data_IF_951357350395
#
_entry.id   IF_951357350395
#
_cell.length_a   1.000
_cell.length_b   1.000
_cell.length_c   1.000
_cell.angle_alpha   90.00
_cell.angle_beta   90.00
_cell.angle_gamma   90.00
#
_symmetry.space_group_name_H-M   'P 1'
#
loop_
_entity.id
_entity.type
_entity.pdbx_description
1 polymer ?
#
# COMPACT_ATOMS: atom_id res chain seq x y z
N UNK A 1 14.83 -16.08 -9.70
CA UNK A 1 13.60 -17.48 -8.82
C UNK A 1 12.06 -17.23 -9.03
N UNK A 2 11.41 -16.82 -10.16
CA UNK A 2 9.89 -16.85 -9.73
C UNK A 2 9.81 -18.06 -10.68
N UNK A 3 10.28 -18.93 -11.42
CA UNK A 3 9.61 -20.19 -12.16
C UNK A 3 9.35 -21.35 -10.86
N UNK A 4 10.00 -21.03 -9.45
CA UNK A 4 9.95 -22.49 -8.47
C UNK A 4 9.22 -21.87 -7.73
N UNK A 5 9.12 -20.72 -7.01
CA UNK A 5 8.74 -19.83 -6.10
C UNK A 5 8.42 -18.02 -6.35
N UNK A 6 6.79 -18.08 -6.20
CA UNK A 6 6.47 -16.26 -6.49
C UNK A 6 6.52 -15.65 -4.85
N UNK A 7 7.27 -14.47 -5.23
CA UNK A 7 7.08 -13.82 -4.06
C UNK A 7 6.80 -12.25 -4.34
N UNK A 8 6.12 -12.06 -3.38
CA UNK A 8 5.39 -10.34 -3.02
C UNK A 8 5.81 -10.09 -1.86
N UNK A 9 6.17 -8.95 -2.35
CA UNK A 9 6.71 -8.05 -0.94
C UNK A 9 5.68 -6.76 -0.67
N UNK A 10 5.82 -5.57 0.05
CA UNK A 10 4.78 -4.78 0.75
C UNK A 10 5.44 -3.49 0.42
N UNK A 11 4.79 -2.38 0.47
CA UNK A 11 4.72 -0.72 0.80
C UNK A 11 5.61 -0.49 -0.87
N UNK A 12 6.44 -0.89 -1.73
CA UNK A 12 6.62 -0.21 -2.91
C UNK A 12 8.08 0.86 -2.09
N UNK A 13 8.54 0.38 -1.06
CA UNK A 13 9.59 1.09 -0.83
C UNK A 13 10.92 1.06 -2.08
N UNK A 14 11.67 1.47 -2.21
CA UNK A 14 12.46 2.24 -3.01
C UNK A 14 13.81 1.08 -3.57
N UNK A 15 14.05 0.23 -2.22
CA UNK A 15 14.77 -0.98 -2.69
C UNK A 15 14.02 -2.29 -3.39
N UNK A 16 12.68 -2.19 -3.55
CA UNK A 16 11.57 -2.81 -3.76
C UNK A 16 11.88 -3.24 -5.53
N UNK A 17 12.71 -2.17 -6.04
CA UNK A 17 12.76 -1.97 -7.90
C UNK A 17 14.46 -2.01 -7.68
N UNK A 18 14.87 -2.13 -6.65
CA UNK A 18 16.98 -2.40 -7.68
C UNK A 18 16.72 -3.85 -8.20
N UNK A 19 17.45 -3.43 -9.21
CA UNK A 19 17.73 -4.76 -10.05
C UNK A 19 18.11 -6.09 -9.78
N UNK A 20 18.59 -6.24 -8.61
CA UNK A 20 18.92 -7.66 -8.32
C UNK A 20 18.06 -8.13 -7.58
N UNK A 21 16.79 -7.09 -6.84
CA UNK A 21 15.41 -8.05 -6.07
C UNK A 21 13.85 -8.02 -7.32
N UNK A 22 13.98 -6.93 -8.07
CA UNK A 22 12.69 -6.89 -8.63
C UNK A 22 11.93 -7.30 -8.33
N UNK A 23 11.55 -7.07 -7.32
CA UNK A 23 10.57 -6.97 -6.74
C UNK A 23 9.11 -6.73 -6.57
N UNK A 24 7.86 -7.75 -7.00
CA UNK A 24 6.75 -7.28 -7.42
C UNK A 24 6.10 -7.06 -5.71
N UNK A 25 5.16 -5.86 -5.53
CA UNK A 25 4.61 -5.87 -4.46
C UNK A 25 3.94 -5.48 -4.36
N UNK A 26 3.18 -4.71 -3.18
CA UNK A 26 1.97 -3.96 -3.13
C UNK A 26 2.18 -2.72 -2.83
N UNK A 27 1.91 -1.64 -3.47
CA UNK A 27 2.21 -0.05 -2.87
C UNK A 27 1.07 0.32 -1.75
N UNK A 28 1.27 0.93 -0.68
CA UNK A 28 -0.09 1.44 0.03
C UNK A 28 -0.37 3.02 -0.48
N UNK A 29 -1.44 3.44 -0.59
CA UNK A 29 -1.66 4.72 -0.76
C UNK A 29 -1.26 5.79 0.32
N UNK A 30 0.19 6.02 0.88
CA UNK A 30 0.20 6.49 1.96
C UNK A 30 -0.30 7.90 2.04
N UNK A 31 -0.13 8.58 1.31
CA UNK A 31 -0.61 9.84 0.82
C UNK A 31 -1.91 10.02 1.40
N UNK A 32 -2.62 9.74 0.76
CA UNK A 32 -4.11 9.12 0.86
C UNK A 32 -5.10 8.94 2.14
N UNK A 33 -3.86 8.01 2.71
CA UNK A 33 -4.08 7.24 4.44
C UNK A 33 -4.20 8.64 4.91
N UNK A 34 -2.52 9.44 5.13
CA UNK A 34 -2.38 10.32 5.70
C UNK A 34 -3.57 11.32 5.90
N UNK A 35 -3.93 12.01 4.67
CA UNK A 35 -4.85 13.31 4.07
C UNK A 35 -6.08 12.79 4.77
N UNK A 36 -6.79 11.58 4.57
CA UNK A 36 -8.49 10.32 5.26
C UNK A 36 -8.01 10.83 6.52
N UNK A 37 -6.98 10.34 7.24
CA UNK A 37 -6.61 10.64 8.64
C UNK A 37 -6.83 11.54 9.63
N UNK A 38 -6.16 12.87 9.34
CA UNK A 38 -5.86 14.13 9.34
C UNK A 38 -7.55 14.55 9.33
N UNK A 39 -8.24 14.12 8.09
CA UNK A 39 -10.00 14.56 7.98
C UNK A 39 -10.40 14.32 8.83
N UNK A 40 -10.50 12.75 9.15
CA UNK A 40 -11.36 12.43 10.00
C UNK A 40 -10.98 12.74 11.30
N UNK A 41 -9.88 13.00 12.21
CA UNK A 41 -9.64 13.88 13.30
C UNK A 41 -9.88 14.99 13.32
N UNK A 42 -9.77 15.74 12.13
CA UNK A 42 -10.48 17.37 12.20
C UNK A 42 -11.75 16.99 12.35
N UNK A 43 -12.35 16.62 11.75
CA UNK A 43 -13.93 16.24 11.74
C UNK A 43 -14.07 15.82 13.13
N UNK A 44 -13.72 15.16 13.49
CA UNK A 44 -14.09 14.48 15.18
C UNK A 44 -13.88 15.38 16.29
N UNK A 45 -12.42 16.55 16.24
CA UNK A 45 -12.83 17.31 17.33
C UNK A 45 -13.40 18.64 16.79
N UNK A 46 -14.14 18.59 15.50
CA UNK A 46 -15.30 19.76 15.33
C UNK A 46 -16.43 19.54 15.77
N UNK A 47 -17.35 18.16 15.43
CA UNK A 47 -18.25 17.97 15.61
C UNK A 47 -18.80 16.59 16.65
N UNK A 48 -17.69 16.58 17.63
CA UNK A 48 -17.85 15.62 17.95
C UNK A 48 -18.80 14.39 17.93
N UNK A 49 -18.66 13.39 16.97
CA UNK A 49 -19.39 12.73 16.49
C UNK A 49 -19.26 12.01 17.30
N UNK A 50 -18.04 11.13 18.14
CA UNK A 50 -17.70 10.08 18.59
C UNK A 50 -18.43 8.37 17.59
N UNK A 51 -18.79 8.61 16.45
CA UNK A 51 -18.20 7.51 15.37
C UNK A 51 -17.63 7.34 14.62
N UNK A 52 -17.40 5.89 15.61
CA UNK A 52 -16.30 4.63 14.72
C UNK A 52 -16.43 4.82 13.14
N UNK A 53 -15.71 5.18 12.35
CA UNK A 53 -15.10 4.93 11.09
C UNK A 53 -14.37 4.62 10.20
N UNK A 54 -14.83 3.62 9.32
CA UNK A 54 -13.53 3.05 8.62
C UNK A 54 -13.63 3.02 6.88
N UNK A 55 -12.88 3.35 6.78
CA UNK A 55 -12.52 3.76 5.36
C UNK A 55 -11.51 2.85 4.72
N UNK A 56 -11.52 1.97 3.34
CA UNK A 56 -10.82 1.47 2.80
C UNK A 56 -10.42 2.31 1.60
N UNK A 57 -9.25 2.10 1.42
CA UNK A 57 -8.18 3.10 0.07
C UNK A 57 -7.80 2.02 -0.61
N UNK A 58 -7.66 2.03 -1.60
CA UNK A 58 -7.27 1.17 -2.84
C UNK A 58 -5.74 1.38 -3.31
N UNK A 59 -5.01 0.65 -2.51
CA UNK A 59 -3.02 0.41 -3.34
C UNK A 59 -3.17 -0.22 -4.88
N UNK A 60 -2.13 -0.29 -4.90
CA UNK A 60 -1.72 -0.87 -6.37
C UNK A 60 -1.27 -2.12 -6.42
N UNK A 61 -1.17 -3.17 -7.09
CA UNK A 61 0.31 -4.23 -7.37
C UNK A 61 1.10 -3.74 -8.59
N UNK A 62 2.11 -3.88 -7.98
CA UNK A 62 2.99 -3.17 -8.83
C UNK A 62 3.92 -4.85 -9.24
N UNK A 63 3.68 -4.79 -10.08
CA UNK A 63 4.27 -6.35 -10.96
C UNK A 63 5.61 -6.00 -11.36
N UNK A 64 6.62 -6.95 -11.03
CA UNK A 64 7.99 -6.75 -11.71
C UNK A 64 8.82 -8.38 -11.26
N UNK A 65 10.21 -8.71 -11.30
CA UNK A 65 10.46 -9.87 -12.11
C UNK A 65 10.53 -11.22 -10.97
N UNK A 66 9.67 -10.95 -9.58
CA UNK A 66 9.66 -11.57 -8.48
C UNK A 66 8.56 -12.64 -8.56
N UNK A 67 7.72 -12.56 -9.68
CA UNK A 67 6.63 -13.27 -9.48
C UNK A 67 6.12 -13.82 -10.84
N UNK A 68 5.92 -14.96 -11.17
CA UNK A 68 5.78 -15.91 -12.39
C UNK A 68 4.71 -15.21 -13.49
N UNK A 69 4.89 -14.87 -14.37
CA UNK A 69 4.23 -14.49 -15.89
C UNK A 69 3.23 -15.53 -16.01
N UNK A 70 1.56 -15.37 -15.49
CA UNK A 70 0.92 -16.04 -16.33
C UNK A 70 0.80 -16.86 -17.75
#
# INVERSE_FOLDING_TARGET
MPDALSIVGFDDITMASWPSYSLTTWKQPIDDMVDTTVQLLLEEINEKTNKVITRSLPGELIVRGSVKDK
#
